data_IF_870138997396
#
_entry.id   IF_870138997396
#
_cell.length_a   1.000
_cell.length_b   1.000
_cell.length_c   1.000
_cell.angle_alpha   90.00
_cell.angle_beta   90.00
_cell.angle_gamma   90.00
#
_symmetry.space_group_name_H-M   'P 1'
#
loop_
_entity.id
_entity.type
_entity.pdbx_description
1 polymer ?
#
# COMPACT_ATOMS: atom_id res chain seq x y z
N UNK A 1 25.86 54.93 -5.57
CA UNK A 1 25.75 53.99 -6.10
C UNK A 1 26.04 52.96 -5.01
N UNK A 2 26.81 53.07 -4.22
CA UNK A 2 26.72 51.90 -2.33
C UNK A 2 25.78 51.48 -2.20
N UNK A 3 25.39 52.45 -1.79
CA UNK A 3 23.62 52.66 -1.03
C UNK A 3 22.52 51.69 -1.48
N UNK A 4 22.51 51.43 -2.35
CA UNK A 4 21.20 51.14 -3.50
C UNK A 4 21.89 49.95 -3.49
N UNK A 5 23.08 49.35 -3.87
CA UNK A 5 23.87 47.62 -3.32
C UNK A 5 23.37 47.03 -2.34
N UNK A 6 23.79 47.76 -1.27
CA UNK A 6 23.60 47.63 0.01
C UNK A 6 21.94 47.11 0.46
N UNK A 7 21.28 47.83 -0.30
CA UNK A 7 20.18 47.68 0.01
C UNK A 7 18.90 46.86 -0.75
N UNK A 8 19.74 46.36 -2.41
CA UNK A 8 19.31 45.25 -3.10
C UNK A 8 19.93 43.96 -2.39
N UNK A 9 21.11 44.37 -1.70
CA UNK A 9 21.37 42.65 -0.95
C UNK A 9 20.61 42.38 0.21
N UNK A 10 20.34 43.66 1.14
CA UNK A 10 19.32 43.40 1.90
C UNK A 10 18.24 42.72 1.80
N UNK A 11 17.47 43.32 0.68
CA UNK A 11 16.26 42.92 0.26
C UNK A 11 16.16 41.17 -0.54
N UNK A 12 17.33 40.89 -1.02
CA UNK A 12 17.76 39.55 -1.67
C UNK A 12 18.04 38.37 -0.11
N UNK A 13 18.29 39.03 0.67
CA UNK A 13 18.39 38.30 1.74
C UNK A 13 17.22 38.15 2.84
N UNK A 14 16.40 39.17 3.04
CA UNK A 14 15.48 39.19 3.30
C UNK A 14 14.10 37.73 2.58
N UNK A 15 14.03 38.03 1.27
CA UNK A 15 13.61 36.98 0.16
C UNK A 15 13.84 35.55 0.67
N UNK A 16 15.37 35.52 0.66
CA UNK A 16 15.73 34.35 1.16
C UNK A 16 15.23 33.43 2.18
N UNK A 17 15.55 34.29 3.74
CA UNK A 17 14.68 34.04 4.86
C UNK A 17 12.83 33.96 4.84
N UNK A 18 12.46 34.34 3.89
CA UNK A 18 10.87 34.05 3.76
C UNK A 18 10.55 32.87 2.92
N UNK A 19 11.47 32.45 2.07
CA UNK A 19 11.27 31.23 1.35
C UNK A 19 11.44 29.98 2.20
N UNK A 20 12.51 29.81 3.02
CA UNK A 20 12.68 28.76 3.56
C UNK A 20 11.18 28.33 4.59
N UNK A 21 10.38 28.86 5.36
CA UNK A 21 9.05 28.06 5.90
C UNK A 21 7.96 27.75 5.53
N UNK A 22 7.98 26.46 5.47
CA UNK A 22 7.22 25.25 5.32
C UNK A 22 5.94 25.44 5.78
N UNK A 23 4.80 24.92 5.58
CA UNK A 23 3.46 24.87 6.64
C UNK A 23 2.79 23.11 6.23
N UNK A 24 3.28 22.32 7.83
CA UNK A 24 1.94 21.21 7.59
C UNK A 24 0.51 22.01 7.30
N UNK A 25 -0.23 20.95 6.59
CA UNK A 25 -1.10 21.37 6.04
C UNK A 25 -1.82 20.69 7.02
N UNK A 26 -3.04 20.72 6.65
CA UNK A 26 -4.91 20.69 8.35
C UNK A 26 -4.31 19.08 8.10
N UNK A 27 -4.81 17.85 8.72
CA UNK A 27 -5.22 16.77 8.67
C UNK A 27 -4.00 15.71 7.95
N UNK A 28 -2.22 16.80 7.93
CA UNK A 28 -1.01 15.85 8.28
C UNK A 28 -0.70 16.08 9.52
N UNK A 29 0.56 14.76 9.44
CA UNK A 29 1.92 15.09 11.00
C UNK A 29 2.57 15.54 9.81
N UNK A 30 3.35 16.86 10.22
CA UNK A 30 4.65 16.94 9.96
C UNK A 30 5.70 16.00 10.81
N UNK A 31 6.46 15.60 10.11
CA UNK A 31 7.81 14.99 10.83
C UNK A 31 8.86 15.86 10.03
N UNK A 32 9.89 16.48 11.08
CA UNK A 32 10.66 17.12 10.98
C UNK A 32 12.21 16.34 11.22
N UNK A 33 12.53 15.99 10.24
CA UNK A 33 14.52 15.64 10.73
C UNK A 33 15.35 16.87 10.51
N UNK A 34 16.07 16.63 11.48
CA UNK A 34 17.44 17.76 11.43
C UNK A 34 18.36 17.03 11.47
N UNK A 35 19.63 17.41 12.08
CA UNK A 35 20.47 17.17 11.40
C UNK A 35 21.03 15.83 10.27
N UNK A 36 20.57 16.21 9.24
CA UNK A 36 20.44 14.87 7.87
C UNK A 36 19.77 13.90 8.98
N UNK A 37 19.53 13.42 10.46
CA UNK A 37 18.80 12.27 10.81
C UNK A 37 20.35 11.44 11.21
N UNK A 38 21.45 12.15 11.84
CA UNK A 38 22.87 11.21 11.89
C UNK A 38 22.56 11.10 13.56
N UNK A 39 21.71 11.28 14.18
CA UNK A 39 21.41 10.53 15.18
C UNK A 39 20.62 9.75 15.49
N UNK A 40 19.59 8.90 14.67
CA UNK A 40 19.01 7.94 14.07
C UNK A 40 17.32 8.96 14.77
N UNK A 41 16.31 8.41 15.52
CA UNK A 41 15.16 8.75 15.69
C UNK A 41 15.01 9.98 16.41
N UNK A 42 15.94 10.06 16.89
CA UNK A 42 16.18 11.08 17.85
C UNK A 42 16.32 12.73 16.98
N UNK A 43 16.75 12.72 16.14
CA UNK A 43 16.50 13.79 14.85
C UNK A 43 15.19 14.25 14.10
N UNK A 44 13.84 13.38 14.47
CA UNK A 44 12.78 13.15 13.97
C UNK A 44 11.86 13.39 14.95
N UNK A 45 11.05 14.49 15.31
CA UNK A 45 10.19 15.21 16.00
C UNK A 45 8.65 15.65 14.98
N UNK A 46 7.55 15.75 15.63
CA UNK A 46 6.32 15.97 15.29
C UNK A 46 6.10 17.19 15.33
N UNK A 47 5.34 17.77 14.33
CA UNK A 47 5.56 19.22 14.20
C UNK A 47 4.44 19.99 13.86
N UNK A 48 3.43 21.15 13.84
CA UNK A 48 3.00 21.70 13.52
C UNK A 48 2.55 22.88 12.78
N UNK A 49 1.56 23.32 12.37
CA UNK A 49 1.86 25.05 11.89
C UNK A 49 2.95 25.23 10.75
N UNK A 50 4.03 26.39 11.21
CA UNK A 50 4.80 26.79 10.28
C UNK A 50 5.57 26.06 10.99
N UNK A 51 7.00 26.01 9.83
CA UNK A 51 7.94 25.52 10.34
C UNK A 51 9.22 25.94 9.74
N UNK A 52 10.34 26.24 10.12
CA UNK A 52 11.52 26.79 9.52
C UNK A 52 12.62 25.35 9.05
N UNK A 53 12.81 25.74 7.81
CA UNK A 53 13.76 24.17 7.16
C UNK A 53 15.03 25.25 6.53
N UNK A 54 15.57 26.09 7.22
CA UNK A 54 16.50 26.62 6.48
C UNK A 54 17.70 26.20 7.30
N UNK A 55 17.77 25.39 8.52
CA UNK A 55 18.71 24.96 8.71
C UNK A 55 19.71 23.70 7.42
N UNK A 56 20.99 23.45 7.44
CA UNK A 56 21.22 22.64 6.76
C UNK A 56 21.28 21.12 7.28
N UNK A 57 20.69 20.25 6.64
CA UNK A 57 20.04 19.35 7.03
C UNK A 57 19.01 18.97 7.66
N UNK A 58 17.85 20.02 7.80
CA UNK A 58 16.30 19.96 8.17
C UNK A 58 15.65 19.38 6.79
N UNK A 59 15.02 18.81 6.87
CA UNK A 59 13.71 18.66 5.71
C UNK A 59 12.16 18.14 6.34
N UNK A 60 11.34 18.46 6.06
CA UNK A 60 9.61 18.33 6.49
C UNK A 60 9.49 17.35 5.63
N UNK A 61 8.72 16.11 6.24
CA UNK A 61 7.75 15.93 5.29
C UNK A 61 6.61 15.64 6.65
N UNK A 62 5.45 15.38 5.10
CA UNK A 62 3.83 15.78 5.64
C UNK A 62 3.35 14.16 5.29
N UNK A 63 2.72 13.80 6.30
CA UNK A 63 2.02 12.57 6.57
C UNK A 63 0.80 12.58 6.31
N UNK A 64 0.01 12.35 5.57
CA UNK A 64 -1.73 12.39 5.66
C UNK A 64 -2.19 11.38 6.71
N UNK A 65 -3.06 12.15 7.87
CA UNK A 65 -3.56 11.57 8.46
C UNK A 65 -5.23 10.87 8.17
N UNK A 66 -5.58 11.49 7.00
CA UNK A 66 -6.92 10.85 6.35
C UNK A 66 -6.53 9.80 5.61
N UNK A 67 -7.82 8.90 4.97
CA UNK A 67 -8.03 7.55 4.75
C UNK A 67 -6.93 7.78 3.44
N UNK A 68 -6.17 6.73 2.70
CA UNK A 68 -5.81 6.76 1.31
C UNK A 68 -6.48 5.73 0.72
N UNK A 69 -6.15 5.57 -0.01
CA UNK A 69 -6.49 4.37 -1.22
C UNK A 69 -5.45 4.10 -1.99
N UNK A 70 -5.11 3.29 -2.25
CA UNK A 70 -4.06 2.11 -3.16
C UNK A 70 -4.85 1.49 -3.99
N UNK A 71 -4.12 1.34 -5.33
CA UNK A 71 -4.97 0.20 -6.64
C UNK A 71 -4.06 0.04 -7.22
N UNK A 72 -3.20 -1.53 -8.23
CA UNK A 72 -2.66 -1.76 -8.73
C UNK A 72 -2.72 -1.47 -10.07
N UNK A 73 -2.51 -0.49 -10.70
CA UNK A 73 -2.53 0.52 -11.81
C UNK A 73 -2.62 -1.07 -12.94
N UNK A 74 -1.86 -2.55 -12.81
CA UNK A 74 -2.06 -3.42 -13.76
C UNK A 74 -2.73 -4.13 -13.19
N UNK A 75 -3.01 -5.60 -13.96
CA UNK A 75 -3.84 -6.25 -12.69
C UNK A 75 -2.99 -7.81 -13.03
N UNK A 76 -2.42 -8.17 -11.78
CA UNK A 76 -1.22 -8.86 -11.07
C UNK A 76 -1.90 -10.53 -11.59
N UNK A 77 -0.68 -11.18 -12.28
CA UNK A 77 -0.96 -12.94 -12.61
C UNK A 77 -0.42 -13.10 -11.73
N UNK A 78 -1.23 -14.78 -11.78
CA UNK A 78 -0.88 -15.56 -10.04
C UNK A 78 -0.88 -17.13 -10.33
N UNK A 79 -0.78 -17.89 -9.90
CA UNK A 79 -0.71 -18.97 -9.69
C UNK A 79 -0.96 -19.85 -8.78
N UNK A 80 -2.68 -20.33 -8.59
CA UNK A 80 -2.73 -21.46 -8.24
C UNK A 80 -1.95 -22.45 -7.39
N UNK A 81 -2.34 -23.53 -6.37
CA UNK A 81 -1.32 -24.24 -6.08
C UNK A 81 -1.74 -25.76 -6.98
N UNK A 82 -2.39 -26.12 -7.84
CA UNK A 82 -2.50 -26.66 -9.19
C UNK A 82 -2.03 -26.14 -10.43
N UNK A 83 -1.28 -24.74 -10.61
CA UNK A 83 -0.38 -23.65 -11.22
C UNK A 83 -1.30 -23.19 -12.42
N UNK A 84 -2.40 -23.36 -12.14
CA UNK A 84 -3.23 -22.90 -12.96
C UNK A 84 -3.41 -21.28 -12.64
N UNK A 85 -3.31 -20.44 -13.91
CA UNK A 85 -3.37 -18.91 -14.14
C UNK A 85 -4.31 -18.64 -13.89
N UNK A 86 -3.89 -17.36 -12.80
CA UNK A 86 -5.33 -16.48 -12.81
C UNK A 86 -5.03 -14.79 -12.45
N UNK A 87 -5.83 -14.15 -12.50
CA UNK A 87 -5.32 -12.45 -12.52
C UNK A 87 -6.17 -12.24 -11.36
N UNK A 88 -5.73 -11.11 -10.65
CA UNK A 88 -6.11 -10.41 -9.30
C UNK A 88 -5.63 -8.97 -9.69
N UNK A 89 -7.10 -8.42 -9.30
CA UNK A 89 -7.02 -6.59 -8.90
C UNK A 89 -7.15 -5.94 -8.05
N UNK A 90 -5.92 -6.38 -7.04
CA UNK A 90 -5.76 -5.65 -5.86
C UNK A 90 -6.27 -4.04 -5.40
N UNK A 91 -7.13 -3.81 -4.46
CA UNK A 91 -6.99 -2.28 -4.13
C UNK A 91 -7.24 -2.51 -2.65
N UNK A 92 -7.27 -1.60 -1.85
CA UNK A 92 -6.78 -1.66 -0.68
C UNK A 92 -7.02 0.19 -0.08
N UNK A 93 -7.61 0.38 0.99
CA UNK A 93 -7.34 1.91 1.36
C UNK A 93 -6.91 1.19 3.16
N UNK A 94 -6.18 2.52 3.80
CA UNK A 94 -5.40 2.73 4.94
C UNK A 94 -5.44 3.71 5.65
N UNK A 95 -5.09 4.22 6.74
CA UNK A 95 -4.61 5.54 7.26
C UNK A 95 -3.59 5.16 7.97
N UNK A 96 -2.92 5.97 8.22
CA UNK A 96 -1.60 6.38 9.04
C UNK A 96 -1.55 6.87 10.29
N UNK A 97 -1.11 5.72 11.54
CA UNK A 97 -1.44 5.60 12.67
C UNK A 97 -0.58 7.04 13.21
N UNK A 98 -1.26 8.24 13.42
CA UNK A 98 -0.42 9.19 14.45
C UNK A 98 0.75 9.21 15.51
N UNK A 99 0.71 8.48 16.00
CA UNK A 99 1.72 8.00 16.91
C UNK A 99 2.77 7.06 16.14
N UNK A 100 2.63 6.79 14.89
CA UNK A 100 3.84 6.08 14.22
C UNK A 100 4.35 6.96 12.79
N UNK A 101 4.06 8.18 12.97
CA UNK A 101 4.49 9.06 11.68
C UNK A 101 5.80 8.97 11.64
N UNK A 102 6.62 9.34 12.90
CA UNK A 102 8.18 8.94 13.04
C UNK A 102 8.79 8.10 12.38
N UNK A 103 8.51 6.55 13.07
CA UNK A 103 8.47 5.54 12.22
C UNK A 103 8.54 5.09 10.97
N UNK A 104 7.27 5.80 10.51
CA UNK A 104 7.61 5.75 8.67
C UNK A 104 7.99 6.67 7.89
N UNK A 105 8.22 7.46 8.27
CA UNK A 105 9.80 8.44 7.91
C UNK A 105 11.03 8.08 8.39
N UNK A 106 11.24 7.45 9.18
CA UNK A 106 12.46 6.94 9.48
C UNK A 106 12.95 5.85 9.02
N UNK A 107 12.29 4.73 8.88
CA UNK A 107 12.19 3.46 8.33
C UNK A 107 12.38 3.88 6.37
N UNK A 108 11.43 4.66 6.66
CA UNK A 108 11.46 4.79 4.63
C UNK A 108 12.18 6.43 4.44
N UNK A 109 12.67 7.03 4.82
CA UNK A 109 13.59 8.20 4.26
C UNK A 109 14.40 8.06 2.95
N UNK A 110 15.05 6.78 2.68
CA UNK A 110 15.80 6.60 1.80
C UNK A 110 14.93 5.79 0.55
N UNK A 111 14.08 6.22 0.64
CA UNK A 111 13.19 6.80 -0.83
C UNK A 111 13.33 7.43 -1.52
N UNK A 112 13.96 7.32 -2.55
CA UNK A 112 14.70 8.41 -3.53
C UNK A 112 13.74 9.75 -3.90
N UNK A 113 14.16 10.35 -3.63
CA UNK A 113 13.29 12.00 -3.86
C UNK A 113 13.35 11.87 -5.30
N UNK A 114 14.42 11.74 -6.06
CA UNK A 114 14.05 12.39 -7.35
C UNK A 114 12.93 11.51 -7.96
N UNK A 115 12.41 10.17 -7.78
CA UNK A 115 11.01 9.57 -8.28
C UNK A 115 9.80 10.07 -7.15
N UNK A 116 10.35 10.79 -6.50
CA UNK A 116 8.90 11.13 -5.65
C UNK A 116 8.07 11.89 -6.48
N UNK A 117 7.03 12.41 -6.44
CA UNK A 117 5.62 12.87 -7.28
C UNK A 117 6.13 14.30 -6.39
N UNK A 118 5.95 15.38 -6.90
CA UNK A 118 6.07 16.86 -6.57
C UNK A 118 4.60 16.96 -6.04
N UNK A 119 5.12 17.28 -4.37
CA UNK A 119 3.83 17.72 -3.78
C UNK A 119 3.86 17.32 -2.34
N UNK A 120 2.40 17.38 -1.21
CA UNK A 120 2.43 16.96 -0.18
C UNK A 120 2.07 15.69 0.11
N UNK A 121 1.72 14.54 -0.99
CA UNK A 121 1.58 13.30 -0.89
C UNK A 121 2.42 12.20 -1.23
N UNK A 122 3.80 13.64 -2.25
CA UNK A 122 4.87 12.55 -2.65
C UNK A 122 5.61 11.42 -1.94
N UNK A 123 5.78 11.74 -0.81
CA UNK A 123 6.36 10.70 0.00
C UNK A 123 5.54 9.23 0.26
N UNK A 124 4.02 9.55 0.56
CA UNK A 124 3.51 8.59 0.82
C UNK A 124 2.79 7.77 -1.01
N UNK A 125 2.95 8.25 -1.76
CA UNK A 125 2.51 7.91 -3.20
C UNK A 125 4.06 6.68 -3.28
N UNK A 126 5.31 7.39 -3.27
CA UNK A 126 6.52 6.89 -3.09
C UNK A 126 6.35 5.50 -2.20
N UNK A 127 5.83 5.59 -1.43
CA UNK A 127 5.81 4.09 -0.19
C UNK A 127 4.90 3.23 -0.68
N UNK A 128 3.86 3.78 -1.75
CA UNK A 128 3.10 2.49 -1.99
C UNK A 128 3.36 1.88 -2.97
N UNK A 129 4.16 2.81 -4.46
CA UNK A 129 4.31 1.99 -5.37
C UNK A 129 5.83 1.70 -4.95
N UNK A 130 6.77 1.59 -3.91
CA UNK A 130 8.53 0.74 -3.56
C UNK A 130 8.41 0.06 -2.86
N UNK A 131 7.30 0.19 -1.76
CA UNK A 131 6.84 -0.40 -0.33
C UNK A 131 5.78 -1.27 -1.16
N UNK A 132 4.45 -0.59 -0.34
CA UNK A 132 3.62 -1.51 -0.19
C UNK A 132 3.28 -1.69 -1.01
N UNK A 133 3.03 -2.00 -2.56
CA UNK A 133 2.33 -2.57 -3.54
C UNK A 133 2.97 -4.04 -3.39
N UNK A 134 4.57 -3.80 -3.94
CA UNK A 134 5.51 -5.03 -3.80
C UNK A 134 5.27 -5.97 -2.95
N UNK A 135 4.79 -5.88 -1.95
CA UNK A 135 5.32 -6.74 -0.63
C UNK A 135 3.82 -6.70 -0.46
N UNK A 136 2.32 -6.60 -1.07
CA UNK A 136 0.62 -7.01 -1.36
C UNK A 136 1.32 -7.71 -2.18
N UNK A 137 1.86 -7.56 -3.34
CA UNK A 137 2.06 -8.42 -4.58
C UNK A 137 2.53 -10.18 -3.99
N UNK A 138 3.27 -10.09 -3.22
CA UNK A 138 4.44 -11.04 -2.89
C UNK A 138 2.76 -11.53 -1.54
N UNK A 139 2.68 -10.89 -0.87
CA UNK A 139 1.13 -11.69 0.15
C UNK A 139 0.65 -12.64 -0.62
N UNK A 140 0.02 -12.00 -1.80
CA UNK A 140 -0.81 -12.84 -2.89
C UNK A 140 -0.62 -13.92 -3.44
N UNK A 141 0.97 -13.62 -3.87
CA UNK A 141 1.58 -14.58 -4.58
C UNK A 141 2.01 -15.85 -3.60
N UNK A 142 2.15 -15.37 -2.68
CA UNK A 142 2.33 -16.62 -1.32
C UNK A 142 1.47 -17.11 -1.11
N UNK A 143 -0.18 -16.40 -0.68
CA UNK A 143 -1.10 -16.97 -0.19
C UNK A 143 -2.11 -17.76 -1.36
N UNK A 144 -1.69 -17.07 -2.68
CA UNK A 144 -2.62 -18.23 -3.90
C UNK A 144 -1.93 -19.70 -3.99
N UNK A 145 -0.64 -19.83 -3.85
CA UNK A 145 -0.15 -20.76 -3.89
C UNK A 145 -0.66 -22.02 -3.06
N UNK A 146 -0.97 -21.59 -1.70
CA UNK A 146 -1.60 -22.33 -0.85
C UNK A 146 -3.08 -22.64 -1.38
N UNK A 147 -3.78 -22.05 -2.11
CA UNK A 147 -5.01 -22.63 -2.34
C UNK A 147 -5.30 -23.49 -4.30
N UNK A 148 -6.40 -24.25 -4.26
CA UNK A 148 -6.35 -25.25 -5.42
C UNK A 148 -7.38 -23.84 -6.27
N UNK A 149 -7.45 -24.33 -7.35
CA UNK A 149 -8.55 -23.39 -8.72
C UNK A 149 -9.63 -23.78 -8.08
N UNK A 150 -10.12 -24.54 -8.05
CA UNK A 150 -11.10 -25.32 -7.17
C UNK A 150 -11.71 -24.82 -6.40
N UNK A 151 -11.08 -24.64 -5.19
CA UNK A 151 -11.66 -24.21 -4.11
C UNK A 151 -11.67 -22.46 -3.83
N UNK A 152 -10.63 -22.07 -4.65
CA UNK A 152 -10.94 -20.46 -5.02
C UNK A 152 -12.42 -20.17 -6.14
N UNK A 153 -12.75 -20.50 -6.70
CA UNK A 153 -14.05 -20.97 -7.40
C UNK A 153 -15.47 -21.49 -7.04
N UNK A 154 -14.99 -22.22 -6.11
CA UNK A 154 -15.85 -22.85 -5.18
C UNK A 154 -16.88 -21.62 -4.72
N UNK A 155 -18.20 -21.84 -4.43
CA UNK A 155 -19.11 -21.20 -3.97
C UNK A 155 -18.09 -20.89 -2.35
N UNK A 156 -18.32 -19.25 -2.53
CA UNK A 156 -17.68 -18.07 -0.80
C UNK A 156 -16.27 -18.63 -0.69
N UNK A 157 -15.70 -19.09 -1.92
CA UNK A 157 -13.59 -19.58 -2.28
C UNK A 157 -13.46 -18.20 -1.89
N UNK A 158 -13.76 -17.46 -3.17
CA UNK A 158 -13.25 -16.25 -3.61
C UNK A 158 -13.04 -15.46 -2.33
N UNK A 159 -14.28 -15.37 -1.53
CA UNK A 159 -14.38 -14.67 -0.22
C UNK A 159 -14.10 -15.10 0.61
N UNK A 160 -13.31 -16.29 1.43
CA UNK A 160 -12.49 -16.62 2.22
C UNK A 160 -10.91 -16.79 1.93
N UNK A 161 -10.78 -16.35 0.71
CA UNK A 161 -9.60 -15.91 0.28
C UNK A 161 -9.33 -15.24 0.36
N UNK A 162 -10.18 -14.04 0.26
CA UNK A 162 -9.86 -12.51 0.06
C UNK A 162 -10.00 -12.45 2.08
N UNK A 163 -10.18 -12.75 2.86
CA UNK A 163 -10.90 -12.08 4.17
C UNK A 163 -9.13 -12.56 4.51
N UNK A 164 -8.96 -14.19 4.19
CA UNK A 164 -7.39 -14.55 4.48
C UNK A 164 -6.50 -13.32 4.24
N UNK A 165 -6.11 -13.06 2.75
CA UNK A 165 -5.34 -12.05 2.51
C UNK A 165 -5.57 -10.72 3.26
N UNK A 166 -6.84 -9.90 3.35
CA UNK A 166 -7.27 -8.77 4.53
C UNK A 166 -6.05 -8.85 5.87
N UNK A 167 -6.82 -10.17 6.63
CA UNK A 167 -5.68 -10.84 7.66
C UNK A 167 -4.26 -10.29 7.76
N UNK A 168 -3.85 -11.03 6.62
CA UNK A 168 -2.04 -11.03 6.27
C UNK A 168 -1.38 -9.92 6.33
N UNK A 169 -2.49 -9.29 5.20
CA UNK A 169 -2.47 -7.46 4.89
C UNK A 169 -2.10 -6.30 5.82
N UNK A 170 -3.41 -6.62 6.88
CA UNK A 170 -3.88 -5.95 7.71
C UNK A 170 -2.38 -6.00 8.88
N UNK A 171 -1.82 -6.91 9.15
CA UNK A 171 -0.84 -7.42 10.24
C UNK A 171 0.48 -6.74 10.19
N UNK A 172 0.61 -6.83 8.44
CA UNK A 172 1.79 -5.98 7.37
C UNK A 172 1.53 -4.62 8.19
N UNK A 173 0.69 -3.80 7.18
CA UNK A 173 0.71 -2.71 7.64
C UNK A 173 0.53 -2.45 8.72
N UNK A 174 0.00 -3.07 10.10
CA UNK A 174 0.01 -3.17 11.48
C UNK A 174 1.65 -2.83 11.88
N UNK A 175 2.96 -3.22 11.39
CA UNK A 175 3.82 -3.53 11.29
C UNK A 175 4.46 -2.38 11.26
N UNK A 176 4.17 -1.70 10.04
CA UNK A 176 5.03 -0.30 9.35
C UNK A 176 4.04 1.08 9.80
N UNK A 177 3.37 0.53 11.22
CA UNK A 177 2.28 1.65 11.64
C UNK A 177 0.86 2.52 10.71
N UNK A 178 0.44 1.57 10.07
CA UNK A 178 -0.22 2.10 9.02
C UNK A 178 -1.44 0.92 9.78
N UNK A 179 -3.01 1.82 9.59
CA UNK A 179 -4.14 0.81 9.50
C UNK A 179 -4.90 0.26 8.66
N UNK A 180 -5.03 -0.63 8.39
CA UNK A 180 -5.72 -1.30 7.06
C UNK A 180 -7.30 -1.06 7.12
N UNK A 181 -8.15 -0.32 6.36
CA UNK A 181 -9.34 0.01 6.58
C UNK A 181 -10.20 -0.90 5.58
N UNK A 182 -9.90 -1.32 4.30
CA UNK A 182 -10.47 -2.46 3.08
C UNK A 182 -9.44 -2.92 2.53
N UNK A 183 -9.88 -3.97 2.50
CA UNK A 183 -9.02 -4.61 1.31
C UNK A 183 -9.77 -5.48 0.13
N UNK A 184 -9.53 -5.71 -1.21
CA UNK A 184 -9.85 -6.56 -1.69
C UNK A 184 -9.07 -6.95 -2.97
N UNK A 185 -9.12 -8.32 -3.48
CA UNK A 185 -8.26 -8.56 -4.62
C UNK A 185 -8.93 -9.08 -5.76
N UNK A 186 -10.26 -9.06 -6.20
CA UNK A 186 -10.75 -9.15 -6.89
C UNK A 186 -10.49 -10.19 -8.05
N UNK A 187 -10.59 -11.62 -7.72
CA UNK A 187 -9.93 -12.40 -8.97
C UNK A 187 -10.76 -12.48 -10.17
N UNK A 188 -10.09 -12.97 -10.55
CA UNK A 188 -10.38 -13.27 -12.14
C UNK A 188 -9.28 -14.46 -12.87
N UNK A 189 -10.29 -15.06 -13.71
CA UNK A 189 -10.40 -16.40 -14.17
C UNK A 189 -10.42 -16.42 -15.62
N UNK A 190 -9.87 -16.98 -16.45
CA UNK A 190 -9.68 -17.00 -17.73
C UNK A 190 -11.14 -17.81 -17.90
N UNK A 191 -11.90 -17.74 -19.25
CA UNK A 191 -12.65 -18.19 -19.24
C UNK A 191 -12.82 -20.01 -19.78
N UNK A 192 -11.74 -20.09 -20.55
CA UNK A 192 -11.33 -21.48 -20.37
C UNK A 192 -10.97 -22.37 -18.80
N UNK A 193 -10.56 -21.26 -18.06
CA UNK A 193 -10.56 -22.35 -16.61
C UNK A 193 -12.00 -22.33 -15.94
N UNK A 194 -12.89 -21.45 -16.04
CA UNK A 194 -14.11 -21.58 -16.06
C UNK A 194 -14.91 -22.73 -16.54
N UNK A 195 -14.63 -22.62 -17.97
CA UNK A 195 -15.43 -24.09 -18.64
C UNK A 195 -15.26 -25.39 -18.79
N UNK A 196 -13.69 -25.20 -17.95
CA UNK A 196 -12.87 -26.79 -17.75
C UNK A 196 -13.74 -27.32 -16.02
N UNK A 197 -13.84 -26.14 -14.56
CA UNK A 197 -14.47 -26.82 -14.01
C UNK A 197 -15.75 -26.66 -13.78
N UNK A 198 -16.56 -26.29 -14.50
CA UNK A 198 -18.15 -26.23 -14.78
C UNK A 198 -18.29 -27.62 -15.27
N UNK A 199 -17.46 -28.08 -16.45
CA UNK A 199 -17.46 -29.32 -17.02
C UNK A 199 -17.52 -30.32 -15.93
N UNK A 200 -16.37 -30.28 -15.17
CA UNK A 200 -15.62 -31.07 -14.15
C UNK A 200 -16.76 -31.48 -13.19
N UNK A 201 -17.42 -30.33 -12.86
CA UNK A 201 -18.30 -30.36 -11.68
C UNK A 201 -19.83 -31.05 -12.03
N UNK A 202 -20.07 -31.05 -13.70
CA UNK A 202 -20.99 -31.57 -14.35
C UNK A 202 -21.01 -32.93 -13.69
N UNK A 203 -20.16 -33.57 -14.20
CA UNK A 203 -19.86 -35.06 -14.41
C UNK A 203 -19.43 -35.46 -13.08
N UNK A 204 -18.64 -34.93 -12.24
CA UNK A 204 -19.25 -35.84 -10.71
C UNK A 204 -20.34 -35.47 -9.99
N UNK A 205 -21.36 -34.35 -10.66
CA UNK A 205 -22.68 -34.49 -10.43
C UNK A 205 -23.40 -35.65 -11.22
N UNK A 206 -23.11 -35.64 -12.24
CA UNK A 206 -23.56 -36.98 -12.59
C UNK A 206 -23.27 -38.35 -12.00
N UNK A 207 -22.00 -38.49 -11.96
CA UNK A 207 -21.56 -39.87 -10.67
C UNK A 207 -22.64 -39.64 -9.86
N UNK A 208 -22.25 -39.11 -9.22
CA UNK A 208 -23.35 -38.72 -7.69
C UNK A 208 -24.44 -39.13 -7.84
N UNK A 209 -25.13 -38.66 -8.62
CA UNK A 209 -26.45 -39.39 -9.24
C UNK A 209 -27.30 -40.72 -9.08
N UNK A 210 -25.74 -41.29 -10.30
CA UNK A 210 -25.89 -42.35 -10.62
C UNK A 210 -25.62 -43.59 -9.31
N UNK A 211 -24.16 -42.96 -8.58
CA UNK A 211 -24.26 -43.94 -7.53
C UNK A 211 -25.43 -43.70 -6.44
N UNK A 212 -25.91 -43.26 -6.38
CA UNK A 212 -27.28 -42.97 -5.89
C UNK A 212 -28.55 -43.78 -6.02
N UNK A 213 -28.61 -43.90 -7.58
CA UNK A 213 -29.44 -44.60 -8.06
C UNK A 213 -28.92 -46.22 -8.13
N UNK A 214 -27.81 -46.35 -8.12
CA UNK A 214 -27.57 -47.84 -7.83
C UNK A 214 -27.85 -48.28 -6.48
N UNK A 215 -26.79 -47.81 -5.39
CA UNK A 215 -27.73 -47.61 -4.37
C UNK A 215 -28.75 -48.21 -3.64
N UNK A 216 -30.13 -47.47 -4.56
CA UNK A 216 -31.29 -47.67 -4.25
C UNK A 216 -31.71 -48.65 -4.98
N UNK A 217 -30.76 -49.32 -5.47
CA UNK A 217 -31.22 -50.44 -7.11
C UNK A 217 -30.87 -51.61 -6.09
N UNK A 218 -29.96 -51.69 -5.23
CA UNK A 218 -29.72 -52.77 -4.49
C UNK A 218 -30.35 -52.88 -2.96
N UNK A 219 -31.44 -52.38 -2.50
CA UNK A 219 -32.01 -52.55 -1.22
C UNK A 219 -33.49 -52.70 -1.45
#
# INVERSE_FOLDING_TARGET
MKRKIDFLIVALFAVVLFASCERVAPNYAGVLMENYGKQGKEDFKIVAGKVSTWELGTELFQVPLFDQRGEFSDPVTLKAADNTEFTARPTYSYKVMKNRAIDIVFDNKHIDKADTPSGKDGFMQSLEDNILEPRIYDLIKEESRKHKTDSLMADGGSLVFEKRLEQIVDKEFEKRGLQLLTFSAQLEFSRAVRDKIDSRNEVNTNISVLDQKIGRAHV
#
